data_IF_844688257231
#
_entry.id   IF_844688257231
#
_cell.length_a   1.000
_cell.length_b   1.000
_cell.length_c   1.000
_cell.angle_alpha   90.00
_cell.angle_beta   90.00
_cell.angle_gamma   90.00
#
_symmetry.space_group_name_H-M   'P 1'
#
loop_
_entity.id
_entity.type
_entity.pdbx_description
1 polymer ?
#
# COMPACT_ATOMS: atom_id res chain seq x y z
N UNK A 1 -16.49 -1.25 -17.31
CA UNK A 1 -15.48 -0.94 -18.32
C UNK A 1 -15.19 -1.73 -19.40
N UNK A 2 -14.55 -1.81 -20.83
CA UNK A 2 -13.66 -2.98 -21.33
C UNK A 2 -12.61 -2.51 -21.60
N UNK A 3 -11.71 -3.60 -21.41
CA UNK A 3 -10.48 -3.64 -20.92
C UNK A 3 -9.17 -2.62 -21.91
N UNK A 4 -9.98 -2.62 -23.35
CA UNK A 4 -8.82 -1.40 -23.55
C UNK A 4 -8.94 -0.25 -22.57
N UNK A 5 -10.41 0.18 -22.85
CA UNK A 5 -11.03 1.36 -21.76
C UNK A 5 -10.22 1.48 -20.59
N UNK A 6 -10.01 0.13 -19.47
CA UNK A 6 -9.19 0.54 -18.53
C UNK A 6 -7.70 0.81 -18.47
N UNK A 7 -7.20 0.21 -19.83
CA UNK A 7 -5.77 0.45 -19.96
C UNK A 7 -5.13 2.07 -20.72
N UNK A 8 -6.40 2.46 -21.68
CA UNK A 8 -6.08 3.98 -21.74
C UNK A 8 -6.86 4.49 -20.68
N UNK A 9 -7.31 4.75 -20.08
CA UNK A 9 -8.08 5.52 -18.82
C UNK A 9 -6.59 5.64 -17.70
N UNK A 10 -6.00 4.56 -17.20
CA UNK A 10 -5.23 4.23 -16.63
C UNK A 10 -3.73 4.50 -17.06
N UNK A 11 -2.96 4.86 -18.38
CA UNK A 11 -2.16 5.62 -19.03
C UNK A 11 -2.47 6.77 -19.37
N UNK A 12 -3.43 7.39 -19.74
CA UNK A 12 -3.63 8.96 -19.17
C UNK A 12 -3.58 9.47 -17.94
N UNK A 13 -4.01 8.85 -16.60
CA UNK A 13 -3.76 9.18 -15.36
C UNK A 13 -2.39 9.40 -15.02
N UNK A 14 -1.80 7.99 -15.73
CA UNK A 14 -0.38 8.30 -15.14
C UNK A 14 0.60 9.50 -15.86
N UNK A 15 0.11 9.38 -16.72
CA UNK A 15 0.63 10.84 -17.98
C UNK A 15 0.49 11.95 -17.43
N UNK A 16 -1.18 12.11 -16.51
CA UNK A 16 -1.50 13.25 -15.35
C UNK A 16 -1.13 13.15 -14.72
N UNK A 17 -0.34 12.56 -14.07
CA UNK A 17 0.18 12.31 -12.46
C UNK A 17 1.35 13.27 -12.93
N UNK A 18 2.02 12.65 -13.51
CA UNK A 18 3.35 12.89 -14.22
C UNK A 18 3.84 14.29 -14.71
N UNK A 19 2.61 14.89 -15.34
CA UNK A 19 2.81 15.99 -15.67
C UNK A 19 2.06 17.10 -14.40
N UNK A 20 1.87 17.01 -13.49
CA UNK A 20 1.01 17.70 -12.97
C UNK A 20 2.62 18.52 -12.01
N UNK A 21 2.54 19.68 -11.69
CA UNK A 21 3.24 20.56 -10.83
C UNK A 21 2.76 20.75 -9.41
N UNK A 22 0.91 20.48 -9.25
CA UNK A 22 0.51 20.76 -8.15
C UNK A 22 -0.31 19.61 -7.18
N UNK A 23 -0.14 20.15 -5.89
CA UNK A 23 -1.29 19.37 -5.15
C UNK A 23 -2.87 19.44 -6.23
N UNK A 24 -3.40 20.30 -6.55
CA UNK A 24 -4.44 21.00 -7.35
C UNK A 24 -4.70 20.47 -8.53
N UNK A 25 -3.46 20.28 -9.35
CA UNK A 25 -3.57 19.64 -10.17
C UNK A 25 -3.45 18.08 -10.37
N UNK A 26 -2.99 17.04 -9.08
CA UNK A 26 -3.40 16.21 -8.75
C UNK A 26 -4.93 15.95 -8.18
N UNK A 27 -5.47 16.83 -7.47
CA UNK A 27 -7.04 16.84 -7.43
C UNK A 27 -7.66 17.30 -8.37
N UNK A 28 -7.71 17.90 -9.74
CA UNK A 28 -8.35 17.54 -10.96
C UNK A 28 -8.08 16.05 -11.61
N UNK A 29 -7.29 15.74 -11.64
CA UNK A 29 -7.15 14.37 -12.05
C UNK A 29 -8.46 13.76 -11.24
N UNK A 30 -8.97 13.79 -10.14
CA UNK A 30 -10.18 13.00 -9.38
C UNK A 30 -11.37 13.28 -10.56
N UNK A 31 -11.73 14.45 -10.42
CA UNK A 31 -12.83 15.30 -10.94
C UNK A 31 -13.08 14.88 -12.57
N UNK A 32 -11.75 14.71 -13.34
CA UNK A 32 -11.96 14.22 -14.57
C UNK A 32 -11.58 13.19 -15.20
N UNK A 33 -11.47 11.95 -13.99
CA UNK A 33 -11.55 10.82 -14.53
C UNK A 33 -12.66 10.20 -13.58
N UNK A 34 -13.46 10.64 -12.58
CA UNK A 34 -14.50 10.50 -12.09
C UNK A 34 -14.20 9.11 -11.05
N UNK A 35 -13.01 9.73 -10.19
CA UNK A 35 -12.52 8.56 -9.14
C UNK A 35 -13.14 8.91 -7.64
N UNK A 36 -13.53 7.66 -7.30
CA UNK A 36 -14.38 8.06 -6.24
C UNK A 36 -12.91 8.40 -4.84
N UNK A 37 -12.96 9.26 -3.59
CA UNK A 37 -12.29 9.26 -2.75
C UNK A 37 -12.23 8.45 -1.62
N UNK A 38 -11.57 7.04 -1.96
CA UNK A 38 -11.80 6.17 -0.54
C UNK A 38 -10.87 6.33 0.63
N UNK A 39 -10.37 7.07 0.54
CA UNK A 39 -9.10 7.77 1.54
C UNK A 39 -9.85 9.16 2.00
N UNK A 40 -10.71 10.06 2.13
CA UNK A 40 -10.76 11.10 3.12
C UNK A 40 -10.07 11.13 4.32
N UNK A 41 -9.09 12.16 4.37
CA UNK A 41 -8.04 12.55 5.64
C UNK A 41 -9.01 12.41 6.98
N UNK A 42 -10.30 12.91 6.92
CA UNK A 42 -10.87 12.61 8.28
C UNK A 42 -11.16 11.05 8.91
N UNK A 43 -11.23 10.20 7.92
CA UNK A 43 -11.44 8.70 8.09
C UNK A 43 -9.83 8.13 8.21
N UNK A 44 -8.99 8.50 7.49
CA UNK A 44 -7.60 8.21 7.65
C UNK A 44 -6.63 9.36 7.42
N UNK A 45 -6.42 9.47 9.49
CA UNK A 45 -5.33 11.11 9.48
C UNK A 45 -3.76 9.93 9.05
N UNK A 46 -3.02 10.62 8.38
CA UNK A 46 -1.51 10.53 8.32
C UNK A 46 -1.09 10.08 9.75
N UNK A 47 -0.16 8.92 9.70
CA UNK A 47 1.21 8.89 10.73
C UNK A 47 2.22 9.98 10.49
N UNK A 48 1.76 10.39 12.06
CA UNK A 48 3.10 11.34 12.14
C UNK A 48 4.33 10.67 12.88
N UNK A 49 4.56 9.46 13.04
CA UNK A 49 5.31 8.69 13.68
C UNK A 49 6.35 8.09 12.67
N UNK A 50 7.34 7.47 12.98
CA UNK A 50 8.13 6.40 11.92
C UNK A 50 8.39 5.53 13.33
N UNK A 51 8.90 4.40 12.89
CA UNK A 51 9.89 3.20 14.07
C UNK A 51 10.80 2.73 13.47
N UNK A 52 11.38 2.26 14.36
CA UNK A 52 13.06 1.83 13.60
C UNK A 52 13.49 0.32 14.57
N UNK A 53 14.13 0.06 14.07
CA UNK A 53 14.69 -1.57 14.43
C UNK A 53 14.87 -1.59 16.17
N UNK A 54 15.20 -0.18 16.61
CA UNK A 54 15.00 -0.67 18.06
C UNK A 54 13.63 -0.55 19.04
N UNK A 55 12.44 0.45 18.22
CA UNK A 55 11.64 -0.13 18.36
C UNK A 55 10.84 -1.26 18.38
N UNK A 56 11.32 -2.21 17.47
CA UNK A 56 10.67 -2.95 17.38
C UNK A 56 11.28 -4.53 18.49
N UNK A 57 13.00 -4.18 18.66
CA UNK A 57 13.71 -5.35 19.34
C UNK A 57 13.27 -4.60 20.69
N UNK A 58 13.36 -3.45 21.34
CA UNK A 58 12.96 -3.01 22.59
C UNK A 58 11.55 -3.55 23.26
N UNK A 59 10.51 -4.39 21.98
CA UNK A 59 9.22 -5.16 22.46
C UNK A 59 9.55 -6.51 23.34
N UNK A 60 8.99 -6.37 24.55
CA UNK A 60 9.34 -7.54 25.54
C UNK A 60 8.82 -8.72 24.65
N UNK A 61 9.36 -9.68 24.71
CA UNK A 61 9.72 -11.21 24.07
C UNK A 61 8.42 -12.38 24.65
N UNK A 62 7.88 -11.99 25.66
CA UNK A 62 6.44 -12.10 25.77
C UNK A 62 5.15 -11.31 25.39
N UNK A 63 5.65 -10.48 24.60
CA UNK A 63 4.41 -10.05 23.57
C UNK A 63 5.00 -10.02 22.29
N UNK A 64 6.12 -9.82 21.49
CA UNK A 64 6.86 -10.32 20.10
C UNK A 64 7.87 -10.96 20.11
N UNK A 65 7.75 -12.22 19.47
CA UNK A 65 9.04 -12.69 19.27
C UNK A 65 10.07 -12.32 18.44
N UNK A 66 11.16 -12.71 18.20
CA UNK A 66 12.48 -12.19 17.54
C UNK A 66 12.11 -12.28 16.25
N UNK A 67 11.52 -12.95 15.53
CA UNK A 67 10.60 -13.41 14.39
C UNK A 67 10.02 -12.49 13.62
N UNK A 68 9.02 -11.47 15.04
CA UNK A 68 7.95 -10.55 14.42
C UNK A 68 6.96 -11.01 14.77
N UNK A 69 6.57 -12.31 15.15
CA UNK A 69 5.24 -13.10 15.66
C UNK A 69 4.57 -12.80 17.22
N UNK A 70 3.61 -12.24 17.13
CA UNK A 70 2.85 -12.15 18.33
C UNK A 70 3.59 -14.03 18.91
N UNK A 71 3.54 -13.74 20.70
CA UNK A 71 3.78 -15.00 21.21
C UNK A 71 2.51 -15.54 21.74
N UNK A 72 2.18 -16.54 21.99
CA UNK A 72 1.05 -17.43 22.24
C UNK A 72 0.31 -16.69 23.44
N UNK A 73 0.70 -16.17 24.64
CA UNK A 73 0.34 -15.45 25.63
C UNK A 73 0.72 -14.37 26.00
N UNK A 74 1.07 -13.34 24.57
CA UNK A 74 0.90 -12.10 24.61
C UNK A 74 0.09 -11.10 25.30
N UNK A 75 -1.48 -11.31 25.42
CA UNK A 75 -2.68 -10.88 26.01
C UNK A 75 -2.27 -11.06 27.29
N UNK A 76 -1.31 -11.11 28.12
CA UNK A 76 -1.40 -11.44 29.79
C UNK A 76 -0.36 -10.15 29.95
N UNK A 77 0.67 -10.01 29.07
CA UNK A 77 1.28 -9.40 28.95
C UNK A 77 1.68 -7.70 28.85
N UNK A 78 0.58 -7.31 27.46
CA UNK A 78 0.44 -6.38 27.39
C UNK A 78 -0.48 -5.34 28.07
N UNK A 79 0.00 -4.57 29.39
CA UNK A 79 -0.47 -3.46 30.39
C UNK A 79 -1.30 -2.85 29.85
N UNK A 80 -0.62 -1.71 28.90
CA UNK A 80 -1.09 -0.54 28.29
C UNK A 80 -2.75 -0.73 27.75
N UNK A 81 -4.03 -0.11 28.13
CA UNK A 81 -5.12 -0.01 27.95
C UNK A 81 -5.16 0.48 26.33
N UNK A 82 -4.79 0.87 25.77
CA UNK A 82 -4.46 1.49 24.16
C UNK A 82 -4.67 -0.12 23.10
N UNK A 83 -3.20 -0.43 23.92
CA UNK A 83 -2.29 -1.36 23.46
C UNK A 83 -3.62 -2.89 23.21
N UNK A 84 -4.04 -2.75 24.88
CA UNK A 84 -5.05 -4.25 24.81
C UNK A 84 -6.63 -3.80 23.99
N UNK A 85 -7.10 -3.20 23.51
CA UNK A 85 -7.91 -2.42 22.56
C UNK A 85 -7.49 -3.00 21.15
N UNK A 86 -6.36 -2.40 20.75
CA UNK A 86 -5.70 -2.23 19.59
C UNK A 86 -5.29 -3.94 19.20
N UNK A 87 -4.95 -4.60 20.43
CA UNK A 87 -4.55 -6.22 20.44
C UNK A 87 -6.20 -7.32 19.75
N UNK A 88 -6.99 -6.60 20.60
CA UNK A 88 -8.52 -6.94 20.45
C UNK A 88 -9.05 -7.23 19.09
N UNK A 89 -8.89 -5.73 18.46
CA UNK A 89 -9.29 -5.26 17.28
C UNK A 89 -8.63 -6.24 16.35
N UNK A 90 -7.22 -6.54 16.24
CA UNK A 90 -6.92 -7.08 15.34
C UNK A 90 -6.82 -8.52 15.81
N UNK A 91 -6.82 -9.10 16.72
CA UNK A 91 -7.22 -10.63 17.00
C UNK A 91 -8.60 -10.63 16.34
N UNK A 92 -9.98 -9.96 16.77
CA UNK A 92 -10.98 -10.35 16.14
C UNK A 92 -11.58 -10.10 14.83
N UNK A 93 -10.36 -9.45 14.23
CA UNK A 93 -10.14 -9.41 12.54
C UNK A 93 -9.49 -10.44 11.63
N UNK A 94 -8.52 -11.76 12.63
CA UNK A 94 -7.84 -12.50 12.08
C UNK A 94 -6.21 -11.67 11.98
N UNK A 95 -6.09 -10.67 12.36
CA UNK A 95 -5.29 -9.73 11.84
C UNK A 95 -3.77 -9.82 12.21
N UNK A 96 -4.17 -10.58 13.90
CA UNK A 96 -2.41 -10.33 14.22
C UNK A 96 -1.39 -10.97 13.87
N UNK A 97 -1.01 -11.83 12.70
CA UNK A 97 0.07 -12.47 12.23
C UNK A 97 0.76 -11.28 11.06
N UNK A 98 -0.45 -10.53 10.55
CA UNK A 98 0.05 -9.52 9.71
C UNK A 98 1.36 -8.57 10.81
N UNK A 99 1.00 -8.35 11.47
CA UNK A 99 2.21 -7.78 12.77
C UNK A 99 3.94 -8.25 12.33
N UNK A 100 3.88 -9.69 11.82
CA UNK A 100 4.62 -10.05 11.60
C UNK A 100 5.75 -9.48 10.65
N UNK A 101 4.96 -9.27 9.67
CA UNK A 101 5.39 -8.54 8.34
C UNK A 101 5.58 -7.25 8.11
N UNK A 102 4.95 -6.60 8.92
CA UNK A 102 5.36 -5.35 9.43
C UNK A 102 6.44 -5.20 10.21
N UNK A 103 6.74 -6.00 11.35
CA UNK A 103 7.96 -5.78 12.07
C UNK A 103 9.49 -6.10 11.04
N UNK A 104 8.80 -7.17 10.75
CA UNK A 104 10.06 -7.38 9.74
C UNK A 104 10.51 -6.82 8.60
N UNK A 105 9.31 -5.42 7.89
CA UNK A 105 9.62 -4.70 7.07
C UNK A 105 10.47 -3.63 7.79
N UNK A 106 10.03 -3.32 9.26
CA UNK A 106 10.50 -2.42 9.63
C UNK A 106 12.32 -2.34 10.38
N UNK A 107 12.35 -3.90 10.66
CA UNK A 107 13.80 -4.39 10.57
C UNK A 107 15.19 -4.63 9.70
N UNK A 108 14.28 -4.18 8.50
CA UNK A 108 15.21 -4.05 7.09
C UNK A 108 15.22 -5.39 6.25
N UNK A 109 14.81 -6.50 7.26
CA UNK A 109 15.15 -7.85 6.76
C UNK A 109 14.51 -8.90 5.76
N UNK A 110 15.42 -8.65 4.42
CA UNK A 110 15.57 -8.78 3.20
C UNK A 110 15.65 -10.57 3.08
N UNK A 111 15.38 -11.52 4.33
CA UNK A 111 15.39 -12.35 3.88
C UNK A 111 14.04 -13.15 2.78
N UNK A 112 14.92 -13.46 1.85
CA UNK A 112 14.29 -14.27 0.31
C UNK A 112 13.89 -15.30 0.44
N UNK A 113 13.35 -15.84 1.64
CA UNK A 113 13.49 -17.31 1.65
C UNK A 113 12.12 -17.97 2.14
N UNK A 114 11.20 -16.97 1.59
CA UNK A 114 9.78 -17.62 2.04
C UNK A 114 8.94 -17.12 0.95
N UNK A 115 8.47 -17.81 -0.70
CA UNK A 115 7.70 -17.29 -1.74
C UNK A 115 6.89 -16.37 -0.62
N UNK A 116 6.64 -14.88 -0.64
CA UNK A 116 6.59 -13.90 0.59
C UNK A 116 4.99 -13.33 0.16
N UNK A 117 4.41 -14.46 1.17
CA UNK A 117 2.81 -14.09 1.50
C UNK A 117 3.39 -12.48 2.42
N UNK A 118 1.88 -11.63 2.33
CA UNK A 118 1.94 -10.03 2.44
C UNK A 118 3.17 -9.36 2.34
N UNK A 119 3.71 -9.46 0.97
CA UNK A 119 4.58 -8.05 0.11
C UNK A 119 4.10 -6.75 1.11
N UNK A 120 2.75 -6.74 0.36
CA UNK A 120 2.34 -4.77 0.93
C UNK A 120 2.46 -4.44 2.37
N UNK A 121 2.46 -5.91 3.30
CA UNK A 121 2.63 -4.94 4.25
C UNK A 121 4.01 -5.17 5.04
N UNK A 122 5.19 -6.00 4.60
CA UNK A 122 6.22 -5.73 4.59
C UNK A 122 6.75 -4.51 4.07
N UNK A 123 6.44 -4.01 2.69
CA UNK A 123 6.60 -2.95 2.37
C UNK A 123 6.07 -1.31 3.15
N UNK A 124 4.94 -1.81 3.80
CA UNK A 124 4.47 -1.02 5.10
C UNK A 124 5.13 -0.18 5.82
N UNK A 125 5.75 -1.95 6.74
CA UNK A 125 6.89 -1.61 7.34
C UNK A 125 7.88 -0.95 7.07
N UNK A 126 8.45 -1.44 5.96
CA UNK A 126 9.95 -0.24 5.52
C UNK A 126 9.46 1.23 4.98
N UNK A 127 8.00 1.56 4.75
CA UNK A 127 7.34 2.88 4.70
C UNK A 127 7.37 3.38 6.65
N UNK A 128 7.40 2.57 7.28
CA UNK A 128 6.86 3.39 8.63
C UNK A 128 8.61 3.66 9.20
N UNK A 129 9.84 2.82 8.52
CA UNK A 129 11.27 3.22 9.01
C UNK A 129 11.60 3.98 7.84
N UNK A 130 11.06 4.42 6.94
CA UNK A 130 11.37 5.23 5.89
C UNK A 130 10.35 5.52 5.11
N UNK A 131 10.18 6.64 5.71
CA UNK A 131 8.95 7.62 4.82
C UNK A 131 9.18 8.32 3.76
N UNK A 132 10.48 8.63 3.24
CA UNK A 132 11.70 9.28 2.21
C UNK A 132 11.65 8.62 1.55
N UNK A 133 12.15 7.35 1.83
CA UNK A 133 12.45 6.50 0.58
C UNK A 133 11.41 5.41 0.00
N UNK A 134 10.46 5.05 1.16
CA UNK A 134 9.32 3.75 0.80
C UNK A 134 8.21 4.47 0.69
N UNK A 135 7.38 3.84 -0.26
CA UNK A 135 6.06 4.61 -0.42
C UNK A 135 4.47 3.82 0.21
N UNK A 136 3.71 3.94 0.22
CA UNK A 136 2.99 2.95 0.77
C UNK A 136 2.30 2.13 -0.54
N UNK A 137 2.90 0.83 -0.28
CA UNK A 137 1.85 0.15 -1.65
C UNK A 137 1.17 -0.79 -0.91
N UNK A 138 -0.01 -0.71 -1.52
CA UNK A 138 -1.37 -1.22 -1.80
C UNK A 138 -1.96 -2.47 -2.57
N UNK A 139 -2.33 -3.10 -2.45
CA UNK A 139 -2.69 -4.10 -3.94
C UNK A 139 -3.78 -3.41 -4.85
N UNK A 140 -4.29 -2.68 -4.30
CA UNK A 140 -4.99 -1.51 -5.14
C UNK A 140 -3.61 -0.39 -6.45
N UNK A 141 -3.15 -0.19 -5.90
CA UNK A 141 -1.54 0.42 -5.87
C UNK A 141 -0.91 -0.72 -7.08
N UNK A 142 -0.66 -1.52 -6.62
CA UNK A 142 -0.14 -2.74 -7.70
C UNK A 142 -1.07 -2.93 -8.91
N UNK A 143 -2.24 -2.84 -8.65
CA UNK A 143 -2.83 -3.26 -9.58
C UNK A 143 -2.69 -2.58 -10.81
N UNK A 144 -3.25 -0.99 -10.27
CA UNK A 144 -3.12 -0.08 -10.58
C UNK A 144 -1.91 0.56 -11.83
N UNK A 145 -0.65 -0.14 -11.28
CA UNK A 145 0.28 -0.04 -11.78
C UNK A 145 0.77 -1.20 -12.72
N UNK A 146 0.00 -2.13 -12.89
CA UNK A 146 -0.23 -3.21 -13.41
C UNK A 146 -0.33 -3.25 -14.53
N UNK A 147 -1.59 -2.71 -14.81
CA UNK A 147 -2.38 -2.30 -15.80
C UNK A 147 -2.09 -1.06 -16.68
N UNK A 148 -0.76 0.25 -16.00
CA UNK A 148 0.10 1.05 -16.85
C UNK A 148 0.95 0.13 -17.40
N UNK A 149 1.47 -0.93 -16.65
CA UNK A 149 2.89 -1.77 -17.73
C UNK A 149 2.26 -2.71 -18.55
N UNK A 150 0.89 -3.04 -18.64
CA UNK A 150 0.32 -3.77 -19.70
C UNK A 150 0.03 -3.38 -20.90
N UNK A 151 0.82 -3.92 -21.98
CA UNK A 151 1.27 -3.84 -23.48
C UNK A 151 -0.47 -4.64 -24.30
N UNK A 152 -1.25 -5.40 -23.86
CA UNK A 152 -2.43 -5.59 -24.63
C UNK A 152 -3.46 -5.97 -23.46
N UNK A 153 -4.60 -6.04 -23.77
CA UNK A 153 -6.25 -6.32 -23.09
C UNK A 153 -5.74 -7.77 -23.08
N UNK A 154 -5.22 -8.61 -23.27
CA UNK A 154 -5.35 -10.24 -22.43
C UNK A 154 -4.51 -10.30 -20.89
N UNK A 155 -3.18 -8.90 -20.80
CA UNK A 155 -2.99 -8.87 -19.75
C UNK A 155 -3.43 -8.29 -19.02
N UNK A 156 -4.53 -7.11 -19.07
CA UNK A 156 -5.45 -6.66 -18.52
C UNK A 156 -6.61 -7.02 -17.49
N UNK A 157 -7.20 -8.16 -18.70
CA UNK A 157 -8.17 -9.18 -18.41
C UNK A 157 -7.88 -9.90 -17.48
N UNK A 158 -6.11 -10.55 -17.31
CA UNK A 158 -6.09 -11.05 -16.15
C UNK A 158 -5.77 -10.57 -14.85
N UNK A 159 -5.13 -9.08 -15.14
CA UNK A 159 -4.68 -8.40 -13.85
C UNK A 159 -6.18 -7.77 -12.81
N UNK A 160 -7.33 -7.55 -13.89
CA UNK A 160 -8.80 -7.67 -13.17
C UNK A 160 -8.88 -8.67 -12.50
N UNK A 161 -8.93 -10.11 -12.67
CA UNK A 161 -9.35 -10.98 -11.54
C UNK A 161 -8.35 -11.31 -10.92
N UNK A 162 -6.85 -10.68 -10.80
CA UNK A 162 -6.16 -11.22 -9.69
C UNK A 162 -6.67 -10.39 -8.51
N UNK A 163 -6.72 -11.35 -7.42
CA UNK A 163 -7.33 -11.25 -5.66
C UNK A 163 -6.51 -10.49 -5.67
N UNK A 164 -4.76 -10.82 -5.30
CA UNK A 164 -4.25 -10.46 -4.20
C UNK A 164 -2.27 -10.32 -5.38
N UNK A 165 -2.02 -9.51 -5.11
CA UNK A 165 -0.66 -9.37 -5.19
C UNK A 165 0.61 -9.34 -4.51
N UNK A 166 1.43 -10.25 -4.71
CA UNK A 166 2.75 -10.65 -3.97
C UNK A 166 3.75 -10.65 -4.50
N UNK A 167 3.89 -10.12 -5.52
CA UNK A 167 5.27 -10.06 -6.36
C UNK A 167 6.37 -8.85 -5.54
N UNK A 168 7.21 -9.37 -5.49
CA UNK A 168 8.45 -8.58 -4.88
C UNK A 168 8.84 -7.78 -5.99
N UNK A 169 9.35 -8.20 -7.48
CA UNK A 169 9.95 -7.64 -8.55
C UNK A 169 9.07 -5.94 -8.67
N UNK A 170 7.37 -6.24 -8.39
CA UNK A 170 6.70 -5.50 -9.02
C UNK A 170 6.60 -4.72 -8.15
N UNK A 171 6.81 -4.36 -6.75
CA UNK A 171 7.26 -3.56 -5.83
C UNK A 171 7.93 -3.00 -6.11
N UNK A 172 9.49 -3.36 -6.63
CA UNK A 172 10.60 -2.79 -6.53
C UNK A 172 10.17 -2.09 -8.34
N UNK A 173 9.75 -2.60 -8.97
CA UNK A 173 9.29 -1.37 -10.38
C UNK A 173 8.38 -0.32 -10.45
N UNK A 174 7.75 -0.68 -9.02
CA UNK A 174 6.82 0.68 -9.11
C UNK A 174 7.85 1.28 -8.07
N UNK A 175 8.72 1.26 -6.97
CA UNK A 175 9.01 1.74 -6.61
C UNK A 175 10.15 2.82 -7.53
N UNK A 176 10.91 2.32 -8.40
CA UNK A 176 11.37 2.95 -9.20
C UNK A 176 10.47 4.41 -10.18
N UNK A 177 8.93 3.71 -10.56
CA UNK A 177 8.18 4.35 -11.08
C UNK A 177 7.56 5.79 -10.38
N UNK A 178 7.82 5.72 -8.96
CA UNK A 178 7.42 6.00 -7.79
C UNK A 178 8.50 7.43 -8.11
N UNK A 179 10.42 7.09 -7.66
CA UNK A 179 10.89 7.94 -7.96
C UNK A 179 10.45 8.96 -8.90
N UNK A 180 10.16 8.36 -9.88
CA UNK A 180 10.39 9.25 -11.43
C UNK A 180 9.17 10.09 -11.71
N UNK A 181 8.10 9.46 -10.56
CA UNK A 181 6.67 10.34 -10.54
C UNK A 181 6.57 11.83 -9.75
N UNK A 182 7.51 11.27 -8.70
CA UNK A 182 7.73 12.29 -7.41
C UNK A 182 9.10 13.09 -8.25
N UNK A 183 9.85 12.96 -8.83
CA UNK A 183 11.03 13.47 -9.23
C UNK A 183 11.02 14.91 -9.26
N UNK A 184 11.48 16.10 -8.63
CA UNK A 184 11.29 17.52 -8.77
C UNK A 184 9.60 18.16 -7.79
N UNK A 185 9.25 16.92 -7.34
CA UNK A 185 7.78 17.57 -6.63
C UNK A 185 7.99 17.28 -5.45
N UNK A 186 8.99 16.74 -4.94
CA UNK A 186 9.72 15.91 -3.69
C UNK A 186 9.79 16.90 -2.42
N UNK A 187 9.73 18.53 -2.63
CA UNK A 187 9.33 19.42 -1.66
C UNK A 187 7.75 20.06 -1.53
N UNK A 188 6.97 19.54 -2.54
CA UNK A 188 5.46 20.07 -2.62
C UNK A 188 5.20 18.46 -1.16
N UNK A 189 4.50 19.78 -0.49
CA UNK A 189 3.89 19.26 0.95
C UNK A 189 2.84 18.15 0.70
N UNK A 190 2.54 17.00 0.99
CA UNK A 190 1.58 16.26 0.67
C UNK A 190 1.62 15.49 -0.53
N UNK A 191 2.40 15.68 -1.30
CA UNK A 191 2.42 15.22 -3.26
C UNK A 191 2.45 14.00 -3.09
N UNK A 192 3.57 13.20 -2.16
CA UNK A 192 3.83 11.87 -2.12
C UNK A 192 2.38 10.82 -2.17
N UNK A 193 2.20 11.57 -0.51
CA UNK A 193 0.60 10.53 -0.25
C UNK A 193 -0.57 10.93 -1.08
N UNK A 194 -0.52 12.00 -1.90
CA UNK A 194 -1.84 12.29 -2.83
C UNK A 194 -1.48 11.31 -3.97
N UNK A 195 -0.52 10.94 -4.47
CA UNK A 195 -0.12 9.96 -5.67
C UNK A 195 -0.02 8.85 -5.18
N UNK A 196 -0.03 8.47 -4.04
CA UNK A 196 -0.40 7.11 -3.64
C UNK A 196 -2.15 6.83 -3.32
N UNK A 197 -2.43 8.02 -2.70
CA UNK A 197 -4.61 7.39 -2.62
C UNK A 197 -4.92 7.80 -3.92
N UNK A 198 -3.96 8.46 -5.03
CA UNK A 198 -4.98 8.87 -6.39
C UNK A 198 -4.96 7.38 -7.59
N UNK A 199 -3.96 6.98 -6.97
CA UNK A 199 -3.16 5.16 -7.68
C UNK A 199 -4.27 4.29 -7.19
N UNK A 200 -4.13 4.18 -5.24
CA UNK A 200 -5.18 3.11 -4.95
C UNK A 200 -6.89 3.08 -5.49
N UNK A 201 -6.97 4.79 -5.50
CA UNK A 201 -8.38 4.89 -5.68
C UNK A 201 -8.90 4.66 -7.47
N UNK A 202 -7.37 4.79 -8.03
CA UNK A 202 -7.61 3.73 -9.66
C UNK A 202 -7.89 2.65 -9.36
N UNK A 203 -6.72 1.92 -8.59
CA UNK A 203 -6.79 0.88 -8.49
C UNK A 203 -8.09 0.01 -7.87
N UNK A 204 -8.60 0.51 -6.74
CA UNK A 204 -10.33 -0.16 -6.56
C UNK A 204 -11.05 -0.05 -7.53
N UNK A 205 -11.10 1.62 -8.20
CA UNK A 205 -12.42 1.63 -9.36
C UNK A 205 -12.38 0.62 -10.39
N UNK A 206 -11.15 0.05 -10.80
CA UNK A 206 -10.99 -0.90 -12.15
C UNK A 206 -11.19 -2.14 -11.52
N UNK A 207 -11.20 -2.67 -9.96
CA UNK A 207 -11.59 -3.93 -9.92
C UNK A 207 -12.65 -4.66 -9.79
N UNK A 208 -12.59 -5.49 -10.88
CA UNK A 208 -13.88 -5.92 -11.34
C UNK A 208 -15.01 -7.29 -9.88
N UNK A 209 -15.71 -7.15 -9.59
CA UNK A 209 -16.62 -8.15 -8.78
C UNK A 209 -16.39 -9.22 -9.80
N UNK A 210 -16.52 -10.23 -9.38
CA UNK A 210 -16.88 -11.37 -9.43
C UNK A 210 -17.91 -11.47 -10.76
N UNK A 211 -18.93 -10.82 -10.91
CA UNK A 211 -19.57 -10.87 -11.77
C UNK A 211 -18.92 -10.06 -13.52
N UNK A 212 -18.02 -9.07 -13.04
CA UNK A 212 -17.64 -8.64 -14.35
C UNK A 212 -17.89 -6.80 -13.95
N UNK A 213 -18.92 -6.52 -13.35
CA UNK A 213 -18.86 -5.03 -12.76
C UNK A 213 -18.04 -4.32 -11.41
N UNK A 214 -17.54 -3.21 -11.55
CA UNK A 214 -16.35 -2.26 -11.01
C UNK A 214 -17.01 -2.47 -9.52
N UNK A 215 -16.36 -2.72 -8.65
CA UNK A 215 -16.40 -3.14 -7.75
C UNK A 215 -16.50 -1.46 -6.77
N UNK A 216 -17.66 -0.91 -6.27
CA UNK A 216 -17.91 0.30 -5.56
C UNK A 216 -17.95 -0.05 -4.33
#
# INVERSE_FOLDING_TARGET
MQPQQILEKTKKIFEAINAAQSIQQLDNIYAQNDLPRFYPANKYPRLHFSLNEDDISGIDERILNDDGSIAEEASKHIQDPLAKILYAVLWKNGDLQKIKHVAQGIKGSNTLEAVDEAVVFKQFGKHLANKQEEPIIDQHVLRAFSIYQATDVTRVNKILRQTNFNDWKLVQEYKECFKTLNSKKEHIEGWRSKVDQLLFSLGKSIKANRNGQPAF
#
